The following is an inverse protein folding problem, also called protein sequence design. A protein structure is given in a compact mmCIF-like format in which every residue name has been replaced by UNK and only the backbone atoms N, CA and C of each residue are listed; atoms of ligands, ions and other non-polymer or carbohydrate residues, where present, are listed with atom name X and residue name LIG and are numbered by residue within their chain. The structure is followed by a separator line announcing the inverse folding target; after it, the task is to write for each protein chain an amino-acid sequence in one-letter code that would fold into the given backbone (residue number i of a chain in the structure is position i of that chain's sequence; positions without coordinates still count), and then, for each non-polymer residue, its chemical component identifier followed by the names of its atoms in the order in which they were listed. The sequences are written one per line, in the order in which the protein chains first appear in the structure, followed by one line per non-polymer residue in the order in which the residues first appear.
data_IF_205375846888
#
_entry.id   IF_205375846888
#
_cell.length_a   1.000
_cell.length_b   1.000
_cell.length_c   1.000
_cell.angle_alpha   90.00
_cell.angle_beta   90.00
_cell.angle_gamma   90.00
#
_symmetry.space_group_name_H-M   'P 1'
#
loop_
_entity.id
_entity.type
_entity.pdbx_description
1 polymer ?
#
# COMPACT_ATOMS: atom_id res chain seq x y z
N UNK A 1 3.47 7.34 6.24
CA UNK A 1 5.01 6.61 6.62
C UNK A 1 5.54 6.08 5.65
N UNK A 2 4.52 4.25 5.32
CA UNK A 2 5.26 3.52 4.35
C UNK A 2 5.20 4.47 3.18
N UNK A 3 4.40 5.09 2.59
CA UNK A 3 4.37 5.98 1.42
C UNK A 3 5.16 6.65 1.22
N UNK A 4 5.42 7.59 2.23
CA UNK A 4 7.16 8.14 1.97
C UNK A 4 8.37 7.20 1.56
N UNK A 5 8.67 6.04 2.59
CA UNK A 5 9.86 4.92 2.22
C UNK A 5 9.59 4.33 0.78
N UNK A 6 8.14 4.08 0.20
CA UNK A 6 8.08 3.13 -1.21
C UNK A 6 8.77 4.77 -2.02
N UNK A 7 8.02 5.94 -2.07
CA UNK A 7 8.64 7.06 -2.83
C UNK A 7 9.91 7.79 -2.85
N UNK A 8 10.54 7.01 -2.20
CA UNK A 8 12.25 7.67 -1.87
C UNK A 8 12.20 8.93 -1.54
N UNK A 9 11.36 9.91 -0.38
CA UNK A 9 11.30 10.90 0.21
C UNK A 9 12.16 11.19 1.44
N UNK A 10 12.61 9.94 1.48
CA UNK A 10 13.08 10.04 3.03
C UNK A 10 14.52 10.52 3.02
N UNK A 11 15.44 10.93 3.53
CA UNK A 11 17.28 11.17 3.17
C UNK A 11 17.59 9.75 3.93
N UNK A 12 19.14 9.11 3.72
CA UNK A 12 19.31 7.91 3.94
C UNK A 12 20.10 8.65 5.03
N UNK A 13 19.60 8.34 6.85
CA UNK A 13 20.52 8.57 7.46
C UNK A 13 21.43 7.49 8.00
N UNK A 14 22.38 7.36 8.04
CA UNK A 14 23.33 6.41 8.98
C UNK A 14 22.85 5.00 8.83
N UNK A 15 23.08 4.24 10.23
CA UNK A 15 22.09 2.98 10.40
C UNK A 15 20.50 3.07 10.44
N UNK A 16 20.14 4.21 10.37
CA UNK A 16 18.63 4.12 10.75
C UNK A 16 17.60 3.87 9.57
N UNK A 17 16.74 3.04 10.56
CA UNK A 17 15.79 2.45 9.13
C UNK A 17 14.79 3.48 8.79
N UNK A 18 14.26 3.13 7.56
CA UNK A 18 13.80 4.13 6.69
C UNK A 18 12.39 4.32 7.46
N UNK A 19 11.58 3.30 8.29
CA UNK A 19 10.70 3.65 8.95
C UNK A 19 10.81 4.04 10.65
N UNK A 20 11.80 4.35 10.52
CA UNK A 20 12.08 5.27 11.98
C UNK A 20 12.38 6.39 11.37
N UNK A 21 13.04 6.78 10.41
CA UNK A 21 13.38 8.28 9.81
C UNK A 21 11.86 8.68 9.51
N UNK A 22 10.51 7.69 8.96
CA UNK A 22 9.62 8.15 8.49
C UNK A 22 9.20 8.83 9.81
N UNK A 23 9.37 8.13 11.01
CA UNK A 23 8.68 8.49 11.97
C UNK A 23 9.09 10.04 12.67
N UNK A 24 10.57 10.00 12.96
CA UNK A 24 10.94 11.62 12.77
C UNK A 24 10.71 12.34 12.11
N UNK A 25 10.32 12.64 10.93
CA UNK A 25 10.41 13.29 10.02
C UNK A 25 8.71 13.38 10.45
N UNK A 26 7.79 12.51 10.62
CA UNK A 26 6.29 12.68 11.11
C UNK A 26 6.31 13.92 12.42
N UNK A 27 6.82 13.26 13.62
CA UNK A 27 7.27 13.91 14.46
C UNK A 27 7.70 15.24 14.72
N UNK A 28 8.40 15.80 13.93
CA UNK A 28 8.95 17.05 13.32
C UNK A 28 7.75 17.98 12.87
N UNK A 29 7.65 17.38 11.60
CA UNK A 29 6.59 17.75 11.19
C UNK A 29 5.02 18.22 12.51
N UNK A 30 4.43 17.55 13.04
CA UNK A 30 3.74 17.73 14.38
C UNK A 30 4.44 18.86 15.26
N UNK A 31 5.31 18.52 15.50
CA UNK A 31 6.06 19.64 16.68
C UNK A 31 6.39 21.04 16.13
N UNK A 32 5.96 20.97 14.84
CA UNK A 32 6.20 22.32 13.84
C UNK A 32 4.49 22.81 13.53
N UNK A 33 3.53 22.13 14.30
CA UNK A 33 2.10 22.76 14.10
C UNK A 33 1.90 22.21 12.25
N UNK A 34 2.68 21.66 11.62
CA UNK A 34 2.24 21.61 10.14
C UNK A 34 1.10 20.63 10.33
N UNK A 35 1.48 19.57 10.90
CA UNK A 35 0.30 17.97 10.74
C UNK A 35 -0.26 18.21 12.33
N UNK A 36 -1.05 17.87 12.35
CA UNK A 36 -2.11 17.95 13.97
C UNK A 36 -2.47 16.04 14.22
N UNK A 37 -1.93 15.85 15.23
CA UNK A 37 -2.62 14.04 15.29
C UNK A 37 -4.01 14.44 15.39
N UNK A 38 -4.88 13.23 14.99
CA UNK A 38 -6.28 13.26 15.21
C UNK A 38 -6.43 12.00 16.61
N UNK A 39 -5.89 10.35 15.79
CA UNK A 39 -6.24 9.81 16.97
C UNK A 39 -4.94 8.99 17.20
N UNK A 40 -4.66 8.22 18.35
CA UNK A 40 -3.55 7.07 18.72
C UNK A 40 -4.01 6.02 18.53
N UNK A 41 -3.30 5.29 18.56
CA UNK A 41 -3.87 3.67 18.23
C UNK A 41 -3.74 3.30 19.93
N UNK A 42 -3.68 2.27 20.37
CA UNK A 42 -3.65 1.58 22.09
C UNK A 42 -2.52 1.68 22.83
N UNK A 43 -1.30 2.08 21.83
CA UNK A 43 0.29 1.89 22.17
C UNK A 43 0.17 3.37 22.63
N UNK A 44 -0.60 4.43 22.16
CA UNK A 44 0.06 5.25 22.31
C UNK A 44 0.54 5.96 20.83
N UNK A 45 0.98 5.86 19.42
CA UNK A 45 1.39 5.58 18.37
C UNK A 45 0.41 6.32 17.72
N UNK A 46 0.69 7.39 16.92
CA UNK A 46 0.00 7.98 16.11
C UNK A 46 -0.75 7.42 14.74
N UNK A 47 -2.08 7.32 14.82
CA UNK A 47 -3.12 6.48 14.03
C UNK A 47 -3.74 7.20 12.92
N UNK A 48 -3.78 8.69 12.79
CA UNK A 48 -4.28 9.38 11.66
C UNK A 48 -3.80 11.04 12.29
N UNK A 49 -3.85 11.43 11.13
CA UNK A 49 -3.20 12.95 11.15
C UNK A 49 -4.04 13.62 10.09
N UNK A 50 -4.61 14.94 10.51
CA UNK A 50 -5.08 15.75 9.69
C UNK A 50 -3.94 17.33 9.55
N UNK A 51 -4.32 17.97 8.42
CA UNK A 51 -3.53 19.41 8.03
C UNK A 51 -4.52 20.45 7.95
N UNK A 52 -4.41 21.48 8.66
CA UNK A 52 -5.28 22.84 8.77
C UNK A 52 -5.30 22.95 7.38
N UNK A 53 -6.61 23.79 6.51
CA UNK A 53 -6.73 24.20 5.56
C UNK A 53 -5.92 24.97 5.11
N UNK A 54 -5.40 26.03 5.37
CA UNK A 54 -4.48 27.13 4.89
C UNK A 54 -3.22 26.60 4.19
N UNK A 55 -2.34 25.34 5.27
CA UNK A 55 -1.71 24.72 4.66
C UNK A 55 -1.86 23.72 3.87
N UNK A 56 -3.08 22.77 3.83
CA UNK A 56 -3.70 21.89 2.45
C UNK A 56 -3.29 23.03 1.24
N UNK A 57 -4.34 24.35 1.26
CA UNK A 57 -4.12 25.21 0.43
C UNK A 57 -2.80 25.95 -0.26
N UNK A 58 -2.30 25.83 0.65
CA UNK A 58 -0.43 26.29 0.21
C UNK A 58 0.19 25.61 -0.60
N UNK A 59 0.13 24.08 0.35
CA UNK A 59 0.47 22.65 -0.50
C UNK A 59 -0.06 22.72 -1.62
N UNK A 60 -1.15 22.43 -1.71
CA UNK A 60 -1.76 22.57 -3.59
C UNK A 60 -1.41 23.62 -4.70
N UNK A 61 -1.21 24.83 -3.99
CA UNK A 61 -0.63 25.99 -5.00
C UNK A 61 1.01 25.23 -5.41
N UNK A 62 1.69 24.91 -4.62
CA UNK A 62 3.40 24.57 -4.60
C UNK A 62 3.71 23.85 -5.47
N UNK A 63 2.57 22.40 -5.01
CA UNK A 63 2.39 21.58 -5.93
C UNK A 63 1.76 21.37 -7.49
N UNK A 64 1.35 22.49 -7.79
CA UNK A 64 0.76 22.74 -9.11
C UNK A 64 2.32 23.50 -9.61
N UNK A 65 2.57 24.57 -9.11
CA UNK A 65 4.07 25.43 -9.49
C UNK A 65 5.08 24.43 -10.25
N UNK A 66 5.23 23.18 -8.71
CA UNK A 66 6.15 22.37 -8.99
C UNK A 66 5.92 20.48 -10.29
N UNK A 67 4.48 20.85 -10.71
CA UNK A 67 3.85 19.70 -11.35
C UNK A 67 4.19 18.88 -10.27
N UNK A 68 3.88 18.21 -9.44
CA UNK A 68 4.71 17.95 -7.55
C UNK A 68 3.59 16.62 -7.90
N UNK A 69 2.58 16.84 -7.93
CA UNK A 69 0.84 15.65 -7.72
C UNK A 69 -0.06 16.73 -8.69
N UNK A 70 -0.87 15.61 -9.71
CA UNK A 70 -2.17 15.60 -10.59
C UNK A 70 -2.88 15.43 -9.43
N UNK A 71 -3.89 16.13 -9.02
CA UNK A 71 -5.40 15.41 -8.58
C UNK A 71 -6.47 15.96 -9.86
N UNK A 72 -7.16 14.54 -9.88
CA UNK A 72 -8.51 14.70 -10.01
C UNK A 72 -9.77 14.14 -9.45
N UNK A 73 -11.06 15.23 -9.69
CA UNK A 73 -11.86 15.26 -9.01
C UNK A 73 -13.20 14.93 -9.47
N UNK A 74 -12.98 14.90 -10.79
CA UNK A 74 -14.36 14.33 -11.79
C UNK A 74 -14.83 15.45 -12.73
N UNK A 75 -13.94 16.48 -13.16
CA UNK A 75 -14.62 17.88 -14.17
C UNK A 75 -13.77 17.03 -15.34
N UNK A 76 -14.09 17.86 -16.76
CA UNK A 76 -13.12 18.03 -18.10
C UNK A 76 -11.54 18.14 -17.98
N UNK A 77 -10.96 17.49 -18.16
CA UNK A 77 -9.23 17.64 -18.35
C UNK A 77 -9.34 18.83 -19.08
N UNK A 78 -9.04 19.81 -18.77
CA UNK A 78 -8.14 20.95 -19.16
C UNK A 78 -7.13 20.72 -19.96
N UNK A 79 -7.06 19.36 -21.28
CA UNK A 79 -5.50 19.22 -22.03
C UNK A 79 -5.37 20.27 -22.92
N UNK A 80 -4.37 21.26 -21.93
CA UNK A 80 -3.40 22.22 -23.02
C UNK A 80 -2.00 22.01 -22.16
N UNK A 81 -1.83 21.01 -21.28
CA UNK A 81 -0.43 20.86 -21.07
C UNK A 81 0.43 19.84 -21.47
N UNK A 82 1.77 20.40 -22.18
CA UNK A 82 2.55 19.06 -23.32
C UNK A 82 2.77 17.71 -22.31
N UNK A 83 2.97 16.57 -23.03
CA UNK A 83 3.72 15.46 -22.15
C UNK A 83 4.42 15.50 -21.35
N UNK A 84 5.90 16.40 -21.46
CA UNK A 84 6.97 16.22 -20.58
C UNK A 84 6.22 17.83 -19.50
N UNK A 85 5.22 17.83 -18.98
CA UNK A 85 4.89 18.55 -17.87
C UNK A 85 3.59 18.27 -16.82
N UNK A 86 3.40 16.49 -17.48
CA UNK A 86 2.74 16.01 -16.72
C UNK A 86 3.50 15.32 -15.17
N UNK A 87 2.67 15.51 -14.61
CA UNK A 87 2.99 15.07 -12.78
C UNK A 87 3.23 13.36 -12.93
N UNK A 88 4.46 13.34 -12.02
CA UNK A 88 4.40 11.92 -11.83
C UNK A 88 4.14 11.21 -10.81
N UNK A 89 3.33 12.22 -10.17
CA UNK A 89 2.41 11.49 -9.13
C UNK A 89 0.72 11.43 -9.68
N UNK A 90 -0.19 10.60 -9.54
CA UNK A 90 -1.81 11.14 -9.28
C UNK A 90 -2.87 10.59 -8.06
N UNK A 91 -3.22 11.74 -8.32
CA UNK A 91 -4.31 11.37 -6.84
C UNK A 91 -6.03 10.95 -7.48
N UNK A 92 -6.55 10.24 -7.74
CA UNK A 92 -7.88 9.61 -8.16
C UNK A 92 -9.17 9.75 -6.90
N UNK A 93 -9.80 11.60 -7.18
CA UNK A 93 -11.00 11.13 -6.07
C UNK A 93 -12.37 10.94 -6.82
N UNK A 94 -12.43 10.99 -8.03
CA UNK A 94 -13.54 10.87 -8.67
C UNK A 94 -13.22 9.37 -10.49
N UNK A 95 -14.25 9.35 -10.44
CA UNK A 95 -13.77 8.45 -11.58
C UNK A 95 -14.09 9.24 -12.98
N UNK A 96 -12.83 9.37 -13.57
CA UNK A 96 -13.11 10.16 -14.53
C UNK A 96 -13.87 9.84 -16.16
N UNK A 97 -14.50 8.80 -15.94
CA UNK A 97 -15.33 8.43 -17.22
C UNK A 97 -16.68 8.56 -16.47
N UNK A 98 -17.82 8.85 -17.82
CA UNK A 98 -19.42 8.87 -17.47
C UNK A 98 -19.59 7.70 -17.04
N UNK A 99 -19.48 7.03 -17.03
CA UNK A 99 -19.53 5.22 -17.62
C UNK A 99 -19.52 4.88 -16.55
N UNK A 100 -18.49 5.31 -15.19
CA UNK A 100 -18.26 4.49 -14.10
C UNK A 100 -17.09 3.30 -14.64
N UNK A 101 -15.97 3.27 -15.34
CA UNK A 101 -14.80 2.62 -15.43
C UNK A 101 -13.92 3.30 -16.04
N UNK A 102 -12.44 3.02 -15.41
CA UNK A 102 -11.30 3.72 -15.98
C UNK A 102 -10.89 2.89 -17.28
N UNK A 103 -11.17 3.56 -18.27
CA UNK A 103 -10.83 3.34 -19.64
C UNK A 103 -9.63 3.87 -19.78
N UNK A 104 -8.83 3.33 -19.99
CA UNK A 104 -7.19 3.33 -20.46
C UNK A 104 -6.61 4.52 -21.05
N UNK A 105 -7.27 5.61 -21.63
CA UNK A 105 -7.01 6.57 -22.41
C UNK A 105 -6.21 7.52 -21.91
N UNK A 106 -7.36 7.54 -20.66
CA UNK A 106 -6.70 9.00 -19.42
C UNK A 106 -5.09 8.57 -18.33
N UNK A 107 -5.38 7.43 -18.42
CA UNK A 107 -3.62 7.32 -17.65
C UNK A 107 -2.65 7.51 -18.49
N UNK A 108 -2.79 6.70 -20.08
CA UNK A 108 -1.92 6.65 -21.24
C UNK A 108 -0.70 7.43 -21.46
N UNK A 109 -1.10 9.29 -21.20
CA UNK A 109 -0.36 10.10 -21.10
C UNK A 109 0.83 10.28 -20.25
N UNK A 110 0.30 9.45 -18.64
CA UNK A 110 1.09 9.29 -17.85
C UNK A 110 1.61 8.27 -17.52
N UNK A 111 1.58 7.30 -18.06
CA UNK A 111 2.57 5.52 -18.25
C UNK A 111 3.63 5.58 -18.01
N UNK A 112 4.49 6.23 -19.25
CA UNK A 112 6.14 6.38 -19.22
C UNK A 112 6.89 7.12 -17.94
N UNK A 113 6.36 8.04 -16.83
CA UNK A 113 6.96 8.56 -15.76
C UNK A 113 5.89 8.51 -14.67
N UNK A 114 4.89 8.16 -14.63
CA UNK A 114 3.98 7.51 -13.65
C UNK A 114 4.77 7.25 -12.54
N UNK A 115 5.25 7.44 -11.31
CA UNK A 115 5.56 7.07 -10.22
C UNK A 115 4.79 6.50 -9.50
N UNK A 116 3.55 6.94 -8.91
CA UNK A 116 2.50 6.76 -7.72
C UNK A 116 1.10 7.60 -8.58
N UNK A 117 0.46 6.40 -7.78
CA UNK A 117 -0.89 6.32 -8.30
C UNK A 117 -2.01 5.83 -7.40
N UNK A 118 -2.98 6.87 -6.34
CA UNK A 118 -3.57 6.87 -5.64
C UNK A 118 -4.97 6.63 -6.22
N UNK A 119 -5.89 6.33 -5.22
CA UNK A 119 -7.45 6.37 -5.71
C UNK A 119 -7.75 6.73 -4.11
N UNK A 120 -8.68 7.51 -3.94
CA UNK A 120 -9.37 8.01 -2.59
C UNK A 120 -10.91 7.83 -3.20
N UNK A 121 -11.62 8.03 -2.22
CA UNK A 121 -13.56 8.65 -1.89
C UNK A 121 -14.10 7.20 -2.17
N UNK A 122 -13.74 6.27 -1.65
CA UNK A 122 -14.35 4.75 -1.86
C UNK A 122 -14.71 4.74 -3.65
N UNK A 123 -14.02 4.74 -4.41
CA UNK A 123 -13.53 4.64 -5.46
C UNK A 123 -14.28 3.21 -5.87
N UNK A 124 -15.92 3.75 -6.57
CA UNK A 124 -16.66 2.33 -6.96
C UNK A 124 -16.27 1.59 -8.25
N UNK A 125 -15.99 0.17 -8.05
CA UNK A 125 -15.76 -0.94 -9.75
C UNK A 125 -14.61 -0.57 -10.01
N UNK A 126 -13.48 -0.58 -9.71
CA UNK A 126 -12.15 -0.02 -10.72
C UNK A 126 -11.80 -0.75 -11.38
N UNK A 127 -12.08 -1.08 -12.47
CA UNK A 127 -11.02 -1.88 -13.81
C UNK A 127 -9.86 -1.40 -13.51
N UNK A 128 -8.95 -3.17 -13.76
CA UNK A 128 -7.49 -2.88 -13.45
C UNK A 128 -7.43 -3.41 -15.15
N UNK A 129 -8.05 -2.57 -16.01
CA UNK A 129 -7.32 -2.90 -17.30
C UNK A 129 -6.20 -1.69 -17.50
N UNK A 130 -5.90 -0.79 -16.83
CA UNK A 130 -4.96 0.22 -17.32
C UNK A 130 -3.88 -0.64 -16.70
N UNK A 131 -3.84 -1.62 -15.80
CA UNK A 131 -2.28 -1.81 -15.16
C UNK A 131 -2.56 -2.56 -16.62
N UNK A 132 -0.90 -1.97 -17.35
CA UNK A 132 -0.24 -2.47 -18.13
C UNK A 132 1.51 -2.44 -18.17
N UNK A 133 1.67 -2.66 -19.70
CA UNK A 133 3.07 -2.91 -19.36
C UNK A 133 4.33 -1.20 -19.41
N UNK A 134 3.07 -0.20 -19.48
CA UNK A 134 3.74 1.00 -20.00
C UNK A 134 4.20 1.43 -18.90
N UNK A 135 3.50 0.92 -17.42
CA UNK A 135 3.53 1.71 -16.13
C UNK A 135 5.19 1.26 -15.83
N UNK A 136 5.98 1.12 -16.15
CA UNK A 136 7.21 0.65 -15.99
C UNK A 136 7.91 1.15 -14.93
N UNK A 137 7.46 2.70 -14.49
CA UNK A 137 8.41 3.63 -13.29
C UNK A 137 7.67 3.54 -11.90
N UNK A 138 6.29 3.14 -12.16
CA UNK A 138 5.13 3.03 -10.76
C UNK A 138 6.06 2.40 -10.17
N UNK A 139 5.73 2.98 -8.75
CA UNK A 139 6.38 2.78 -7.34
C UNK A 139 5.62 2.52 -6.52
N UNK A 140 4.38 2.98 -6.15
CA UNK A 140 2.91 2.87 -5.86
C UNK A 140 2.21 2.78 -6.38
N UNK A 141 1.41 1.83 -6.39
CA UNK A 141 0.01 1.47 -6.18
C UNK A 141 -1.06 1.64 -5.27
N UNK A 142 -2.02 2.46 -5.11
CA UNK A 142 -2.30 2.49 -3.54
C UNK A 142 -4.48 2.29 -4.05
N UNK A 143 -4.79 0.94 -3.95
CA UNK A 143 -6.08 0.88 -4.22
C UNK A 143 -6.99 0.56 -3.56
N UNK A 144 -6.64 1.13 -2.12
CA UNK A 144 -7.29 0.77 -0.51
C UNK A 144 -8.61 1.24 -0.67
N UNK A 145 -8.77 2.48 -1.38
CA UNK A 145 -10.16 3.08 -1.67
C UNK A 145 -10.44 2.87 -2.36
N UNK A 146 -11.09 1.54 -3.24
CA UNK A 146 -11.66 1.02 -4.21
C UNK A 146 -12.75 0.05 -3.89
N UNK A 147 -14.13 0.12 -4.13
CA UNK A 147 -14.92 -0.64 -3.80
C UNK A 147 -15.73 -1.38 -4.94
N UNK A 148 -16.29 -2.77 -4.55
CA UNK A 148 -16.33 -3.82 -5.33
C UNK A 148 -16.44 -4.06 -6.99
N UNK A 149 -14.82 -4.39 -6.66
CA UNK A 149 -13.81 -4.63 -7.93
C UNK A 149 -14.55 -6.06 -8.39
N UNK A 150 -14.99 -6.21 -9.74
CA UNK A 150 -15.56 -7.41 -10.18
C UNK A 150 -14.25 -8.32 -11.22
N UNK A 151 -13.29 -7.60 -11.27
CA UNK A 151 -12.08 -7.65 -12.38
C UNK A 151 -10.49 -7.94 -11.03
N UNK A 152 -9.95 -8.78 -11.84
CA UNK A 152 -8.20 -9.49 -11.05
C UNK A 152 -7.46 -8.22 -11.90
N UNK A 153 -6.80 -8.04 -11.49
CA UNK A 153 -5.03 -7.58 -11.36
C UNK A 153 -4.66 -8.16 -12.21
N UNK A 154 -4.60 -8.94 -13.22
CA UNK A 154 -4.19 -10.10 -13.94
C UNK A 154 -2.53 -9.80 -14.29
N UNK A 155 -2.36 -8.48 -14.68
CA UNK A 155 -1.65 -7.92 -15.18
C UNK A 155 -0.39 -7.30 -13.83
N UNK A 156 -1.22 -7.47 -12.21
CA UNK A 156 0.22 -6.64 -11.59
C UNK A 156 1.23 -7.17 -11.46
N UNK A 157 1.68 -8.64 -11.75
CA UNK A 157 3.00 -8.69 -11.74
C UNK A 157 3.67 -7.86 -13.02
N UNK A 158 3.73 -7.03 -13.67
CA UNK A 158 4.49 -6.73 -14.69
C UNK A 158 5.22 -5.60 -14.21
N UNK A 159 4.32 -4.91 -13.01
CA UNK A 159 5.00 -3.57 -12.62
C UNK A 159 5.94 -4.23 -11.52
N UNK A 160 7.03 -4.23 -12.37
CA UNK A 160 8.20 -4.73 -11.14
C UNK A 160 9.29 -3.76 -10.31
N UNK A 161 8.88 -2.81 -10.84
CA UNK A 161 9.57 -1.13 -9.69
C UNK A 161 8.72 -0.85 -8.55
N UNK A 162 7.44 -1.60 -8.19
CA UNK A 162 7.05 -1.39 -7.51
C UNK A 162 7.35 -1.79 -5.93
N UNK A 163 6.88 -0.81 -5.03
CA UNK A 163 7.54 -0.72 -3.55
C UNK A 163 6.31 -1.06 -2.36
N UNK A 164 5.14 -0.09 -2.96
CA UNK A 164 3.84 -0.08 -2.39
C UNK A 164 2.67 -0.74 -2.94
N UNK A 165 2.18 -1.61 -3.07
CA UNK A 165 0.66 -2.15 -3.08
C UNK A 165 -0.11 -2.60 -2.44
N UNK A 166 -1.19 -1.69 -2.04
CA UNK A 166 -2.50 -1.45 -1.38
C UNK A 166 -3.22 -1.99 -2.70
N UNK A 167 -4.35 -2.76 -1.94
CA UNK A 167 -5.81 -3.43 -2.70
C UNK A 167 -6.35 -3.62 -1.15
N UNK A 168 -7.78 -3.42 -1.46
CA UNK A 168 -8.82 -3.58 -0.17
C UNK A 168 -9.94 -4.32 -1.40
N UNK A 169 -11.06 -4.74 -0.59
CA UNK A 169 -11.73 -5.06 -0.84
C UNK A 169 -12.29 -5.67 -2.04
N UNK A 170 -11.34 -6.70 -2.34
CA UNK A 170 -11.73 -7.98 -3.91
C UNK A 170 -12.77 -8.49 -3.10
N UNK A 171 -14.17 -8.69 -4.26
CA UNK A 171 -14.91 -9.07 -4.53
C UNK A 171 -14.51 -10.76 -4.10
N UNK A 172 -15.62 -11.43 -3.67
CA UNK A 172 -15.45 -12.63 -3.43
C UNK A 172 -14.84 -13.58 -4.56
N UNK A 173 -15.49 -13.21 -6.09
CA UNK A 173 -15.47 -14.06 -7.31
C UNK A 173 -13.91 -13.08 -7.96
N UNK A 174 -13.54 -12.28 -7.20
CA UNK A 174 -11.93 -12.06 -7.64
C UNK A 174 -10.93 -12.56 -6.67
N UNK A 175 -9.40 -12.80 -7.30
CA UNK A 175 -8.58 -12.94 -6.53
C UNK A 175 -7.27 -12.17 -7.11
N UNK A 176 -6.36 -12.17 -5.68
CA UNK A 176 -5.03 -11.71 -5.64
C UNK A 176 -4.43 -12.75 -6.94
N UNK A 177 -3.27 -12.20 -8.33
CA UNK A 177 -3.06 -13.19 -9.19
C UNK A 177 -1.74 -14.00 -8.51
N UNK A 178 -1.47 -15.43 -8.62
CA UNK A 178 -0.10 -15.65 -8.57
C UNK A 178 0.75 -14.92 -9.16
N UNK A 179 1.10 -14.10 -10.09
CA UNK A 179 2.17 -12.73 -10.45
C UNK A 179 2.43 -11.73 -9.69
N UNK A 180 1.70 -11.23 -8.40
CA UNK A 180 2.56 -11.10 -8.00
C UNK A 180 3.39 -11.23 -7.14
N UNK A 181 4.16 -12.27 -7.45
CA UNK A 181 5.59 -13.05 -6.64
C UNK A 181 6.36 -12.53 -7.19
N UNK A 182 6.02 -11.81 -8.92
CA UNK A 182 7.31 -11.39 -9.84
C UNK A 182 7.69 -9.71 -9.30
N UNK A 183 6.87 -9.41 -8.15
CA UNK A 183 7.24 -7.78 -7.81
C UNK A 183 8.25 -8.22 -6.83
N UNK A 184 9.73 -8.15 -6.77
CA UNK A 184 10.79 -8.47 -6.00
C UNK A 184 11.24 -7.15 -5.57
N UNK A 185 10.86 -6.18 -6.12
CA UNK A 185 11.04 -4.75 -5.66
C UNK A 185 9.95 -4.51 -3.97
N UNK A 186 8.90 -5.85 -3.71
CA UNK A 186 8.08 -4.51 -2.99
C UNK A 186 8.62 -4.75 -1.46
N UNK A 187 8.31 -3.58 -0.68
CA UNK A 187 8.73 -3.58 0.52
C UNK A 187 7.08 -3.29 1.86
N UNK A 188 6.08 -2.99 0.55
CA UNK A 188 4.26 -2.95 1.44
C UNK A 188 3.84 -3.96 0.44
N UNK A 189 2.99 -4.46 1.11
CA UNK A 189 2.15 -5.57 0.53
C UNK A 189 1.34 -4.98 1.55
N UNK A 190 -0.32 -4.77 1.38
CA UNK A 190 -1.52 -4.09 1.95
C UNK A 190 -2.40 -4.59 1.75
N UNK A 191 -3.17 -5.99 1.61
CA UNK A 191 -4.22 -6.21 1.53
C UNK A 191 -5.21 -6.37 1.88
N UNK A 192 -5.09 -5.56 2.74
CA UNK A 192 -6.80 -5.05 3.74
C UNK A 192 -7.64 -6.09 4.02
N UNK A 193 -8.74 -5.89 3.78
CA UNK A 193 -10.12 -7.08 4.07
C UNK A 193 -9.87 -7.66 2.97
N UNK A 194 -9.18 -8.20 2.21
CA UNK A 194 -9.67 -9.23 1.17
C UNK A 194 -10.01 -10.96 2.02
N UNK A 195 -11.46 -10.98 0.97
CA UNK A 195 -12.32 -12.54 1.24
C UNK A 195 -11.47 -13.36 0.35
N UNK A 196 -10.47 -13.28 -0.51
CA UNK A 196 -9.89 -13.88 -1.46
C UNK A 196 -8.65 -14.57 -1.17
N UNK A 197 -8.31 -16.06 -1.57
CA UNK A 197 -7.49 -16.07 -1.29
C UNK A 197 -5.77 -16.13 -1.54
N UNK A 198 -5.20 -15.91 -1.04
CA UNK A 198 -3.73 -15.31 -1.00
C UNK A 198 -3.28 -16.49 -1.77
N UNK A 199 -2.17 -16.33 -2.98
CA UNK A 199 -1.47 -17.07 -3.46
C UNK A 199 0.24 -16.72 -2.99
N UNK A 200 0.65 -19.02 -2.66
CA UNK A 200 1.77 -19.35 -2.01
C UNK A 200 2.84 -18.41 -2.65
N UNK A 201 2.94 -17.41 -3.19
CA UNK A 201 4.42 -16.50 -3.58
C UNK A 201 4.77 -15.60 -3.04
N UNK A 202 4.40 -15.03 -1.98
CA UNK A 202 4.77 -14.06 -1.45
C UNK A 202 6.49 -14.28 -0.42
N UNK A 203 6.57 -15.36 -1.05
CA UNK A 203 8.37 -16.18 -0.03
C UNK A 203 8.90 -15.61 -1.65
N UNK A 204 8.83 -15.47 -2.60
CA UNK A 204 9.46 -14.58 -3.69
C UNK A 204 9.67 -13.07 -3.63
N UNK A 205 9.35 -12.73 -2.61
CA UNK A 205 9.63 -11.34 -1.99
C UNK A 205 10.53 -11.31 -1.36
N UNK A 206 11.99 -10.94 -1.50
CA UNK A 206 12.77 -10.80 -0.52
C UNK A 206 12.91 -9.45 0.35
N UNK A 207 12.42 -8.34 -0.85
CA UNK A 207 12.81 -7.28 0.09
C UNK A 207 11.45 -6.27 0.62
N UNK A 208 10.21 -7.67 0.58
CA UNK A 208 9.11 -7.55 1.61
C UNK A 208 9.32 -7.24 3.17
N UNK A 209 8.92 -5.62 3.31
CA UNK A 209 9.16 -5.42 5.02
C UNK A 209 7.39 -5.34 5.81
N UNK A 210 6.69 -5.33 5.31
CA UNK A 210 5.63 -5.30 5.56
C UNK A 210 4.56 -6.27 4.81
N UNK A 211 3.73 -6.96 5.39
CA UNK A 211 2.72 -7.53 5.08
C UNK A 211 1.52 -7.60 6.15
N UNK A 212 0.49 -6.85 5.32
CA UNK A 212 -0.59 -6.28 5.71
C UNK A 212 -1.76 -7.03 5.91
N UNK A 213 -2.81 -7.72 6.55
CA UNK A 213 -3.48 -8.73 6.18
C UNK A 213 -4.57 -8.83 7.23
N UNK A 214 -5.91 -8.58 6.79
CA UNK A 214 -7.00 -9.07 7.24
C UNK A 214 -7.85 -9.92 6.99
N UNK A 215 -7.69 -11.25 7.47
CA UNK A 215 -8.42 -12.18 7.30
C UNK A 215 -10.15 -12.34 7.94
N UNK A 216 -11.11 -11.85 7.05
CA UNK A 216 -12.47 -11.92 7.14
C UNK A 216 -12.84 -12.96 6.46
N UNK A 217 -12.03 -13.88 6.23
CA UNK A 217 -12.11 -14.89 4.82
C UNK A 217 -12.45 -16.38 5.68
N UNK A 218 -13.25 -17.51 5.24
CA UNK A 218 -13.34 -19.05 5.77
C UNK A 218 -12.36 -19.50 6.55
N UNK A 219 -12.64 -19.91 7.70
CA UNK A 219 -11.24 -20.59 8.33
C UNK A 219 -10.47 -22.09 7.63
N UNK A 220 -10.70 -21.68 6.11
CA UNK A 220 -9.26 -22.78 5.94
C UNK A 220 -7.94 -21.85 5.68
N UNK A 221 -7.19 -21.38 6.54
CA UNK A 221 -6.17 -21.04 6.47
C UNK A 221 -5.49 -20.81 5.86
N UNK A 222 -5.15 -19.74 5.39
CA UNK A 222 -3.82 -19.12 4.40
C UNK A 222 -2.87 -19.78 4.53
N UNK A 223 -2.00 -21.21 4.41
CA UNK A 223 -0.70 -21.37 4.28
C UNK A 223 0.63 -20.69 3.99
N UNK A 224 0.86 -19.63 4.30
CA UNK A 224 1.87 -18.57 3.31
C UNK A 224 2.83 -19.38 4.07
N UNK A 225 4.09 -19.74 2.89
CA UNK A 225 5.09 -19.87 3.09
C UNK A 225 6.23 -18.53 3.58
N UNK A 226 6.78 -18.32 4.43
CA UNK A 226 7.07 -16.66 4.41
C UNK A 226 8.97 -17.24 5.23
N UNK A 227 9.79 -17.80 4.88
CA UNK A 227 10.97 -18.65 5.19
C UNK A 227 12.46 -17.95 4.52
N UNK A 228 12.14 -17.10 3.18
CA UNK A 228 12.85 -15.99 2.86
C UNK A 228 12.33 -14.83 2.80
N UNK A 229 11.69 -14.22 3.80
CA UNK A 229 11.71 -12.92 3.93
C UNK A 229 12.24 -12.32 5.54
N UNK A 230 13.58 -12.29 4.84
CA UNK A 230 14.69 -11.48 5.84
C UNK A 230 14.59 -10.70 6.51
N UNK A 231 13.83 -9.35 5.55
CA UNK A 231 13.84 -7.93 6.06
C UNK A 231 12.13 -7.65 6.40
N UNK A 232 11.20 -8.24 6.32
CA UNK A 232 10.20 -8.75 7.42
C UNK A 232 10.33 -8.14 8.58
N UNK A 233 9.54 -7.29 8.83
CA UNK A 233 9.43 -5.91 9.75
C UNK A 233 8.29 -6.17 9.92
N UNK A 234 6.90 -5.74 9.91
CA UNK A 234 6.06 -5.88 10.58
C UNK A 234 4.77 -7.01 9.78
N UNK A 235 4.11 -8.06 10.33
CA UNK A 235 3.04 -9.15 10.01
C UNK A 235 1.75 -8.77 11.05
N UNK A 236 1.12 -7.91 10.12
CA UNK A 236 0.11 -7.69 10.62
C UNK A 236 -0.92 -8.98 10.12
N UNK A 237 -1.67 -9.72 10.98
CA UNK A 237 -3.00 -10.11 10.61
C UNK A 237 -4.23 -10.26 11.48
N UNK A 238 -4.84 -9.54 10.95
CA UNK A 238 -6.37 -9.53 12.41
C UNK A 238 -7.12 -10.72 11.79
N UNK A 239 -7.37 -11.49 12.79
CA UNK A 239 -7.79 -12.64 13.16
C UNK A 239 -9.82 -12.91 13.55
N UNK A 240 -10.59 -13.08 12.89
CA UNK A 240 -11.71 -12.98 13.46
C UNK A 240 -11.73 -15.21 13.59
N UNK A 241 -11.08 -15.06 14.65
CA UNK A 241 -11.43 -16.97 15.28
C UNK A 241 -10.22 -17.53 15.59
N UNK A 242 -9.81 -17.99 16.71
CA UNK A 242 -9.06 -19.13 16.94
C UNK A 242 -8.22 -20.18 16.00
N UNK A 243 -7.87 -19.87 14.94
CA UNK A 243 -6.59 -20.83 14.20
C UNK A 243 -5.34 -20.39 14.34
N UNK A 244 -4.14 -21.58 14.21
CA UNK A 244 -2.70 -20.49 14.06
C UNK A 244 -2.68 -20.80 12.72
N UNK A 245 -1.37 -19.59 12.55
CA UNK A 245 -0.93 -19.69 10.84
C UNK A 245 0.56 -20.49 10.84
N UNK A 246 0.64 -21.55 10.46
CA UNK A 246 1.92 -22.51 10.55
C UNK A 246 2.79 -21.79 9.73
N UNK A 247 3.88 -21.26 10.06
CA UNK A 247 5.30 -20.80 9.18
C UNK A 247 6.16 -21.99 9.39
N UNK A 248 6.58 -22.73 8.29
CA UNK A 248 7.72 -23.73 8.27
C UNK A 248 9.03 -22.76 8.64
N UNK A 249 9.46 -23.24 9.39
CA UNK A 249 10.55 -23.05 10.24
C UNK A 249 11.68 -22.87 9.44
N UNK A 250 12.25 -22.11 8.72
CA UNK A 250 13.34 -22.15 8.11
C UNK A 250 14.10 -20.96 8.99
N UNK A 251 14.79 -21.29 9.94
CA UNK A 251 15.82 -20.27 10.62
C UNK A 251 15.64 -19.11 10.60
N UNK A 252 14.44 -18.65 11.69
CA UNK A 252 14.27 -17.43 11.84
C UNK A 252 15.04 -17.05 13.18
N UNK A 253 16.68 -16.61 12.56
CA UNK A 253 17.62 -16.09 13.58
C UNK A 253 16.85 -14.98 14.48
N UNK A 254 17.07 -15.69 15.92
CA UNK A 254 16.53 -14.44 16.80
C UNK A 254 15.49 -13.11 16.69
N UNK A 255 14.53 -13.63 16.48
CA UNK A 255 12.88 -12.73 16.49
C UNK A 255 13.27 -12.35 18.32
N UNK A 256 13.53 -10.93 17.93
CA UNK A 256 13.60 -10.18 19.30
C UNK A 256 12.74 -9.00 18.98
N UNK A 257 11.51 -9.62 18.98
CA UNK A 257 10.62 -8.07 19.16
C UNK A 257 10.96 -7.00 19.77
N UNK A 258 12.17 -6.28 19.16
CA UNK A 258 12.35 -4.94 20.35
C UNK A 258 11.23 -4.12 20.07
N UNK A 259 10.25 -3.89 20.83
CA UNK A 259 9.37 -2.95 20.68
C UNK A 259 8.17 -2.23 19.35
N UNK A 260 7.87 -3.46 19.35
CA UNK A 260 6.65 -2.78 17.92
C UNK A 260 5.41 -3.33 17.52
N UNK A 261 5.42 -4.80 18.22
CA UNK A 261 4.32 -5.94 18.14
C UNK A 261 3.45 -5.55 19.14
N UNK A 262 2.43 -5.33 19.29
CA UNK A 262 1.38 -6.23 20.07
C UNK A 262 1.44 -7.86 20.84
N UNK A 263 0.68 -8.28 21.45
CA UNK A 263 1.49 -9.48 21.69
C UNK A 263 0.71 -10.46 20.86
N UNK A 264 1.93 -11.57 20.14
CA UNK A 264 1.45 -12.81 19.72
C UNK A 264 1.03 -13.40 20.71
N UNK A 265 -0.10 -13.43 21.04
CA UNK A 265 -0.72 -14.61 22.37
C UNK A 265 -0.23 -15.89 21.98
N UNK A 266 1.23 -16.28 22.00
CA UNK A 266 1.57 -17.51 22.02
C UNK A 266 1.27 -17.96 23.53
N UNK A 267 -0.13 -18.73 23.50
CA UNK A 267 0.05 -19.91 24.44
C UNK A 267 0.91 -20.99 24.31
N UNK A 268 1.99 -20.99 24.88
CA UNK A 268 2.80 -22.26 25.26
C UNK A 268 1.91 -22.99 25.53
N UNK A 269 2.68 -24.59 25.39
CA UNK A 269 1.15 -25.74 25.58
C UNK A 269 1.20 -26.19 27.50
N UNK A 270 0.07 -26.86 27.40
CA UNK A 270 0.25 -27.83 28.35
C UNK A 270 -0.95 -28.83 28.51
N UNK A 271 -0.32 -30.15 27.58
CA UNK A 271 -1.11 -31.11 27.18
C UNK A 271 -1.60 -31.71 29.28
N UNK A 272 -2.48 -32.12 29.40
CA UNK A 272 -2.53 -33.15 30.33
C UNK A 272 -4.16 -33.36 30.40
N UNK A 273 -4.49 -34.44 29.81
CA UNK A 273 -5.93 -35.55 30.49
C UNK A 273 -6.67 -35.04 29.73
#
# INVERSE_FOLDING_TARGET
MRLWVAEGFLPQQGEDTAEGVAENCLNELINRCMIQVGTLTSLGRVKTISIHDLLRDFSLSVSRDENFLGIYTGGEVESSVSPSTKSRRIALHSNPTQHGFLHSPFLNPYAPHLRSLHFFNDFQHPNYYFIKKDFKLLKVLDLKHTIGSTHTPSAIGILIQLRYLGVSQILKNCYIPPSIGNLKNLETLDLGSSYSPIPNVIWKMKRLRHLLLCDKSKPNCVNLRLDNLSHLQTLKTIRAGNRKIITRKGKLGDFNPKENVLPAIIVAGGDEQ
#
